data_IF_919082456931
#
_entry.id   IF_919082456931
#
_cell.length_a   1.000
_cell.length_b   1.000
_cell.length_c   1.000
_cell.angle_alpha   90.00
_cell.angle_beta   90.00
_cell.angle_gamma   90.00
#
_symmetry.space_group_name_H-M   'P 1'
#
loop_
_entity.id
_entity.type
_entity.pdbx_description
1 polymer ?
#
# COMPACT_ATOMS: atom_id res chain seq x y z
N UNK A 1 12.82 37.04 21.80
CA UNK A 1 11.80 36.29 22.23
C UNK A 1 11.29 35.24 21.09
N UNK A 2 11.17 33.95 21.40
CA UNK A 2 10.98 32.87 20.94
C UNK A 2 9.19 33.48 20.14
N UNK A 3 9.36 33.42 19.23
CA UNK A 3 7.92 33.97 18.28
C UNK A 3 7.05 33.05 18.40
N UNK A 4 5.39 32.75 18.63
CA UNK A 4 4.04 31.58 18.57
C UNK A 4 4.96 30.94 17.22
N UNK A 5 5.05 31.22 15.83
CA UNK A 5 5.58 30.45 14.62
C UNK A 5 7.06 29.72 15.09
N UNK A 6 7.94 30.18 15.48
CA UNK A 6 9.12 29.32 16.18
C UNK A 6 8.80 27.88 16.92
N UNK A 7 7.65 28.24 17.85
CA UNK A 7 6.90 27.19 18.71
C UNK A 7 6.71 26.30 17.56
N UNK A 8 6.00 26.48 16.77
CA UNK A 8 5.47 26.09 16.28
C UNK A 8 5.97 25.04 15.02
N UNK A 9 6.96 25.78 14.49
CA UNK A 9 8.17 25.56 13.92
C UNK A 9 8.84 23.83 14.25
N UNK A 10 9.15 24.25 15.59
CA UNK A 10 10.05 23.49 16.22
C UNK A 10 8.79 21.89 17.16
N UNK A 11 7.67 22.23 17.19
CA UNK A 11 6.94 21.68 17.32
C UNK A 11 6.69 20.41 16.29
N UNK A 12 6.41 21.12 14.90
CA UNK A 12 6.21 20.39 13.68
C UNK A 12 7.56 19.83 13.56
N UNK A 13 8.79 20.03 13.97
CA UNK A 13 10.24 19.55 13.32
C UNK A 13 9.99 18.44 14.12
N UNK A 14 10.05 18.47 15.57
CA UNK A 14 9.29 17.26 16.22
C UNK A 14 8.85 15.96 16.14
N UNK A 15 7.74 16.54 15.51
CA UNK A 15 6.62 15.53 14.94
C UNK A 15 6.93 14.71 13.57
N UNK A 16 7.65 15.71 12.83
CA UNK A 16 8.23 14.62 11.69
C UNK A 16 9.90 14.23 12.04
N UNK A 17 10.49 14.38 12.97
CA UNK A 17 11.61 13.17 13.21
C UNK A 17 10.94 12.45 14.21
N UNK A 18 10.02 12.61 15.05
CA UNK A 18 9.10 10.91 15.92
C UNK A 18 8.25 10.25 14.58
N UNK A 19 7.47 10.31 13.91
CA UNK A 19 7.26 10.11 12.69
C UNK A 19 8.09 8.92 11.96
N UNK A 20 9.53 9.68 11.37
CA UNK A 20 10.46 9.36 10.84
C UNK A 20 11.15 8.13 11.47
N UNK A 21 11.46 8.33 12.92
CA UNK A 21 11.47 7.38 13.24
C UNK A 21 11.03 5.78 14.14
N UNK A 22 9.64 6.05 13.81
CA UNK A 22 8.84 5.32 14.28
C UNK A 22 7.81 4.70 13.03
N UNK A 23 8.15 4.66 12.04
CA UNK A 23 7.30 5.05 10.55
C UNK A 23 7.06 3.42 10.49
N UNK A 24 8.22 2.39 10.62
CA UNK A 24 7.80 1.04 10.45
C UNK A 24 7.24 0.32 11.76
N UNK A 25 7.15 1.06 12.97
CA UNK A 25 5.96 0.67 13.71
C UNK A 25 4.39 1.22 13.70
N UNK A 26 4.71 2.37 13.29
CA UNK A 26 3.32 2.68 12.68
C UNK A 26 2.89 2.13 11.85
N UNK A 27 3.15 1.62 10.44
CA UNK A 27 3.05 1.10 9.60
C UNK A 27 2.37 0.01 10.16
N UNK A 28 3.69 -1.00 10.64
CA UNK A 28 3.12 -2.41 11.38
C UNK A 28 1.84 -2.31 12.07
N UNK A 29 1.52 -1.52 13.19
CA UNK A 29 0.23 -1.22 13.93
C UNK A 29 -0.68 -1.05 12.93
N UNK A 30 -0.59 0.15 11.74
CA UNK A 30 -1.70 0.02 11.21
C UNK A 30 -2.03 -1.03 10.37
N UNK A 31 -0.86 -2.04 9.84
CA UNK A 31 -1.29 -3.55 8.79
C UNK A 31 -1.99 -4.19 9.92
N UNK A 32 -2.41 -4.16 11.53
CA UNK A 32 -2.93 -5.35 12.17
C UNK A 32 -3.55 -4.87 12.82
N UNK A 33 -4.72 -3.52 12.70
CA UNK A 33 -5.12 -3.14 12.88
C UNK A 33 -6.70 -2.78 12.07
N UNK A 34 -5.96 -3.16 10.50
CA UNK A 34 -6.94 -3.46 9.67
C UNK A 34 -7.01 -4.65 9.36
N UNK A 35 -5.82 -5.79 9.25
CA UNK A 35 -6.62 -7.66 9.42
C UNK A 35 -7.17 -7.71 10.57
N UNK A 36 -7.81 -6.81 12.01
CA UNK A 36 -8.66 -7.14 12.34
C UNK A 36 -10.01 -6.43 12.37
N UNK A 37 -10.03 -5.27 11.48
CA UNK A 37 -10.97 -4.77 10.70
C UNK A 37 -11.28 -5.61 9.58
N UNK A 38 -10.82 -6.43 8.67
CA UNK A 38 -11.18 -6.82 7.91
C UNK A 38 -11.53 -8.68 8.17
N UNK A 39 -11.11 -9.05 9.25
CA UNK A 39 -11.27 -10.13 10.06
C UNK A 39 -12.97 -9.67 10.48
N UNK A 40 -12.89 -9.06 11.23
CA UNK A 40 -14.45 -9.05 11.76
C UNK A 40 -15.22 -8.58 10.72
N UNK A 41 -15.13 -7.76 9.83
CA UNK A 41 -15.71 -7.23 8.64
C UNK A 41 -16.20 -9.05 7.98
N UNK A 42 -15.87 -9.81 7.84
CA UNK A 42 -15.67 -11.36 6.85
C UNK A 42 -16.95 -12.01 8.35
N UNK A 43 -16.39 -12.02 10.08
CA UNK A 43 -17.08 -12.90 10.80
C UNK A 43 -18.38 -11.99 10.61
N UNK A 44 -18.73 -10.30 10.69
CA UNK A 44 -20.16 -9.94 10.95
C UNK A 44 -21.05 -9.89 9.48
N UNK A 45 -20.08 -10.80 8.18
CA UNK A 45 -21.41 -11.09 7.11
C UNK A 45 -21.01 -12.69 7.04
N UNK A 46 -21.59 -13.07 8.11
CA UNK A 46 -22.18 -14.61 8.45
C UNK A 46 -23.71 -14.48 8.43
N UNK A 47 -24.05 -14.08 7.53
CA UNK A 47 -25.49 -14.31 7.62
C UNK A 47 -25.49 -15.81 7.26
N UNK A 48 -26.46 -16.62 7.65
CA UNK A 48 -26.77 -18.03 6.88
C UNK A 48 -26.72 -18.59 6.03
N UNK A 49 -26.01 -18.68 5.11
CA UNK A 49 -26.82 -19.38 3.70
C UNK A 49 -26.81 -20.90 3.50
N UNK A 50 -27.88 -21.54 4.47
CA UNK A 50 -28.64 -23.01 4.67
C UNK A 50 -29.60 -22.57 2.87
N UNK A 51 -29.25 -23.81 2.77
CA UNK A 51 -30.46 -23.87 1.49
C UNK A 51 -30.49 -23.71 -0.31
N UNK A 52 -29.13 -24.39 -0.48
CA UNK A 52 -29.55 -24.62 -2.01
C UNK A 52 -28.83 -26.52 -1.88
N UNK A 53 -30.01 -27.83 -2.26
CA UNK A 53 -29.65 -28.90 -1.51
C UNK A 53 -28.91 -29.23 -3.01
N UNK A 54 -27.58 -30.52 -2.62
CA UNK A 54 -27.98 -31.64 -2.82
C UNK A 54 -27.48 -31.83 -4.87
N UNK A 55 -26.25 -32.53 -3.84
CA UNK A 55 -26.13 -34.15 -4.41
C UNK A 55 -24.80 -34.44 -4.43
N UNK A 56 -24.97 -35.83 -3.85
CA UNK A 56 -24.09 -37.26 -3.31
C UNK A 56 -22.58 -37.12 -4.30
N UNK A 57 -21.03 -37.66 -3.67
CA UNK A 57 -19.79 -37.53 -5.05
C UNK A 57 -20.04 -38.65 -5.99
N UNK A 58 -19.54 -38.09 -7.23
CA UNK A 58 -19.13 -39.06 -7.78
C UNK A 58 -17.38 -39.28 -8.17
N UNK A 59 -17.23 -40.45 -7.50
CA UNK A 59 -15.60 -40.86 -8.44
C UNK A 59 -15.81 -41.63 -9.91
N UNK A 60 -15.72 -40.57 -10.44
CA UNK A 60 -14.97 -40.65 -12.11
C UNK A 60 -13.73 -40.55 -12.03
N UNK A 61 -13.22 -41.94 -11.85
CA UNK A 61 -12.14 -42.31 -12.64
C UNK A 61 -12.03 -41.72 -14.33
N UNK A 62 -11.76 -41.04 -14.38
CA UNK A 62 -11.34 -40.56 -15.94
C UNK A 62 -9.87 -40.33 -16.45
N UNK A 63 -9.46 -41.79 -16.66
CA UNK A 63 -8.50 -41.75 -17.36
C UNK A 63 -8.13 -41.12 -18.68
N UNK A 64 -7.52 -39.60 -18.52
CA UNK A 64 -7.14 -38.53 -19.27
C UNK A 64 -5.51 -38.66 -19.11
N UNK A 65 -4.32 -38.73 -20.09
CA UNK A 65 -3.29 -38.40 -19.96
C UNK A 65 -2.83 -37.64 -19.24
N UNK A 66 -1.74 -38.20 -18.71
CA UNK A 66 -0.93 -36.98 -17.67
C UNK A 66 -0.47 -35.88 -17.94
N UNK A 67 -0.85 -34.79 -17.05
CA UNK A 67 -0.56 -33.62 -17.79
C UNK A 67 0.81 -33.33 -17.25
N UNK A 68 1.77 -33.16 -18.13
CA UNK A 68 3.16 -32.51 -17.71
C UNK A 68 2.51 -32.00 -16.26
N UNK A 69 3.53 -32.38 -15.04
CA UNK A 69 3.18 -31.48 -14.09
C UNK A 69 4.56 -31.05 -14.06
N UNK A 70 4.54 -29.61 -14.78
CA UNK A 70 5.49 -28.86 -14.69
C UNK A 70 5.99 -28.57 -13.34
N UNK A 71 6.83 -28.96 -13.31
CA UNK A 71 7.95 -28.50 -11.64
C UNK A 71 7.93 -27.40 -11.57
N UNK A 72 6.44 -26.61 -10.84
CA UNK A 72 6.74 -24.91 -10.54
C UNK A 72 7.73 -25.20 -9.27
N UNK A 73 8.94 -24.58 -9.93
CA UNK A 73 9.97 -24.39 -8.94
C UNK A 73 9.20 -23.15 -7.77
N UNK A 74 9.78 -22.96 -6.23
CA UNK A 74 9.69 -21.60 -5.75
C UNK A 74 9.89 -20.24 -6.07
N UNK A 75 11.10 -20.42 -7.49
CA UNK A 75 11.50 -19.15 -8.21
C UNK A 75 10.57 -18.80 -9.37
N UNK A 76 9.98 -20.05 -9.68
CA UNK A 76 9.08 -19.28 -11.03
C UNK A 76 7.39 -19.25 -10.18
N UNK A 77 7.10 -19.80 -9.54
CA UNK A 77 5.82 -19.20 -8.51
C UNK A 77 6.51 -17.82 -7.92
N UNK A 78 7.63 -17.19 -7.47
CA UNK A 78 7.95 -16.14 -7.08
C UNK A 78 7.85 -14.77 -8.12
N UNK A 79 8.39 -15.33 -9.45
CA UNK A 79 8.38 -14.64 -10.63
C UNK A 79 7.26 -14.44 -11.15
N UNK A 80 6.27 -15.56 -11.00
CA UNK A 80 4.32 -14.99 -11.52
C UNK A 80 3.93 -13.93 -10.69
N UNK A 81 4.39 -14.60 -9.68
CA UNK A 81 3.96 -13.44 -8.29
C UNK A 81 4.20 -12.15 -8.47
N UNK A 82 5.58 -11.67 -8.79
CA UNK A 82 5.86 -10.34 -9.11
C UNK A 82 5.17 -9.78 -9.84
N UNK A 83 4.91 -10.49 -11.36
CA UNK A 83 3.81 -9.90 -12.66
C UNK A 83 3.17 -9.65 -12.23
N UNK A 84 2.06 -10.64 -11.24
CA UNK A 84 1.04 -9.82 -10.63
C UNK A 84 0.78 -8.98 -10.04
N UNK A 85 1.53 -8.79 -9.18
CA UNK A 85 1.91 -7.47 -8.37
C UNK A 85 2.14 -6.28 -9.04
N UNK A 86 2.68 -6.32 -10.05
CA UNK A 86 3.23 -5.25 -11.23
C UNK A 86 2.15 -5.11 -12.09
N UNK A 87 1.23 -6.08 -12.53
CA UNK A 87 0.13 -5.70 -13.11
C UNK A 87 -0.93 -5.16 -12.11
N UNK A 88 -1.25 -5.41 -10.89
CA UNK A 88 -2.27 -4.82 -9.79
C UNK A 88 -1.61 -3.26 -9.21
N UNK A 89 -0.48 -3.35 -9.45
CA UNK A 89 0.45 -1.91 -8.97
C UNK A 89 -0.06 -0.97 -10.10
N UNK A 90 0.84 -1.49 -11.52
CA UNK A 90 0.30 -0.66 -12.93
C UNK A 90 -1.53 -0.25 -12.99
N UNK A 91 -2.49 -0.89 -12.68
CA UNK A 91 -3.86 -0.67 -12.28
C UNK A 91 -3.98 0.61 -11.47
N UNK A 92 -3.36 0.49 -10.24
CA UNK A 92 -3.72 0.88 -9.04
C UNK A 92 -3.39 2.54 -9.59
N UNK A 93 -2.12 2.68 -10.07
CA UNK A 93 -1.19 4.20 -10.29
C UNK A 93 -1.65 4.38 -12.05
N UNK A 94 -2.50 3.46 -12.65
CA UNK A 94 -2.89 3.79 -14.20
C UNK A 94 -1.66 3.63 -14.74
N UNK A 95 -0.85 3.68 -14.62
CA UNK A 95 0.37 3.65 -15.15
C UNK A 95 1.63 5.10 -14.57
N UNK A 96 0.63 5.56 -13.93
CA UNK A 96 1.60 7.02 -13.23
C UNK A 96 1.39 7.26 -11.81
N UNK A 97 2.50 7.35 -10.90
CA UNK A 97 2.76 6.57 -9.73
C UNK A 97 2.41 8.65 -9.24
N UNK A 98 3.13 9.54 -10.14
CA UNK A 98 3.11 11.01 -9.69
C UNK A 98 1.47 11.57 -9.92
N UNK A 99 0.40 10.93 -10.92
CA UNK A 99 -0.66 11.15 -11.69
C UNK A 99 -1.96 10.32 -10.45
N UNK A 100 -1.11 9.16 -9.85
CA UNK A 100 -2.05 8.64 -8.81
C UNK A 100 -1.93 9.40 -7.59
N UNK A 101 -0.70 10.18 -6.93
CA UNK A 101 -0.60 10.92 -5.90
C UNK A 101 -1.51 12.16 -5.64
N UNK A 102 -0.88 12.79 -7.40
CA UNK A 102 -2.07 13.84 -7.24
C UNK A 102 -3.52 13.78 -7.27
N UNK A 103 -3.97 12.60 -7.54
CA UNK A 103 -5.59 12.33 -7.65
C UNK A 103 -5.53 12.47 -6.13
N UNK A 104 -4.68 11.30 -5.81
CA UNK A 104 -5.65 11.48 -4.00
C UNK A 104 -5.37 12.54 -3.55
N UNK A 105 -4.48 13.53 -3.27
CA UNK A 105 -4.12 14.81 -3.33
C UNK A 105 -5.64 15.27 -3.62
N UNK A 106 -5.78 15.44 -4.51
CA UNK A 106 -7.29 16.29 -5.01
C UNK A 106 -8.41 15.63 -4.07
N UNK A 107 -8.68 14.28 -4.27
CA UNK A 107 -9.77 13.82 -3.51
C UNK A 107 -9.67 14.18 -2.17
N UNK A 108 -8.41 13.79 -1.48
CA UNK A 108 -8.50 14.43 0.03
C UNK A 108 -8.60 15.71 0.68
N UNK A 109 -8.24 16.61 -1.12
CA UNK A 109 -8.77 18.49 -0.82
C UNK A 109 -10.39 18.37 -0.82
N UNK A 110 -10.85 18.06 -1.52
CA UNK A 110 -12.47 17.84 -1.72
C UNK A 110 -13.12 17.58 -0.98
N UNK A 111 -12.47 16.64 -0.21
CA UNK A 111 -13.05 15.92 1.02
C UNK A 111 -13.19 16.61 2.41
N UNK A 112 -11.99 17.48 2.39
CA UNK A 112 -11.55 18.28 3.85
C UNK A 112 -12.55 19.59 4.17
N UNK A 113 -13.12 19.22 4.37
CA UNK A 113 -14.61 20.44 5.37
C UNK A 113 -13.60 20.92 6.35
N UNK A 114 -14.12 22.21 6.76
CA UNK A 114 -14.12 23.38 7.88
C UNK A 114 -13.77 22.52 9.25
N UNK A 115 -15.15 21.71 9.15
CA UNK A 115 -15.60 21.13 10.47
C UNK A 115 -15.43 19.52 10.90
N UNK A 116 -15.34 19.12 9.63
CA UNK A 116 -14.10 17.24 10.28
C UNK A 116 -13.20 17.18 9.51
N UNK A 117 -12.01 17.71 9.80
CA UNK A 117 -11.06 17.03 9.22
C UNK A 117 -10.02 16.15 9.61
N UNK A 118 -10.74 15.35 10.38
CA UNK A 118 -10.61 13.63 11.39
C UNK A 118 -11.08 12.58 10.40
N UNK A 119 -12.08 12.78 9.87
CA UNK A 119 -12.46 11.79 9.13
C UNK A 119 -12.39 11.19 7.71
N UNK A 120 -11.76 12.38 7.33
CA UNK A 120 -10.87 12.28 6.11
C UNK A 120 -9.25 12.10 5.98
N UNK A 121 -8.80 11.52 7.39
CA UNK A 121 -8.08 11.19 6.85
C UNK A 121 -7.22 9.37 6.67
N UNK A 122 -8.63 8.81 6.61
CA UNK A 122 -8.71 7.67 6.16
C UNK A 122 -8.48 7.21 5.07
N UNK A 123 -8.71 8.13 3.68
CA UNK A 123 -8.15 7.72 2.53
C UNK A 123 -6.62 7.84 2.28
N UNK A 124 -6.09 8.56 2.53
CA UNK A 124 -4.75 8.71 2.84
C UNK A 124 -3.69 7.50 3.83
N UNK A 125 -4.68 7.09 4.97
CA UNK A 125 -4.29 6.07 5.71
C UNK A 125 -3.97 4.58 5.26
N UNK A 126 -5.72 4.76 4.12
CA UNK A 126 -5.98 3.32 3.77
C UNK A 126 -4.94 3.12 2.11
N UNK A 127 -4.79 4.65 1.32
CA UNK A 127 -3.77 4.47 0.66
C UNK A 127 -2.26 3.92 0.50
N UNK A 128 -1.66 4.28 2.02
CA UNK A 128 -0.71 4.22 2.50
C UNK A 128 -0.40 2.77 3.37
N UNK A 129 -1.67 2.39 3.73
CA UNK A 129 -1.99 0.96 4.15
C UNK A 129 -1.96 -0.33 2.81
N UNK A 130 -2.49 0.72 1.60
CA UNK A 130 -2.63 -0.63 0.74
C UNK A 130 -1.11 -0.47 -0.34
N UNK A 131 -0.05 0.68 -0.04
CA UNK A 131 1.08 0.37 -0.58
C UNK A 131 1.79 -0.24 0.45
N UNK A 132 2.14 -0.58 1.56
CA UNK A 132 2.45 -1.15 2.64
C UNK A 132 2.72 -2.41 2.52
N UNK A 133 1.09 -2.72 2.23
CA UNK A 133 0.88 -4.29 1.63
C UNK A 133 1.45 -5.29 0.92
N UNK A 134 1.47 -4.06 -0.10
CA UNK A 134 1.98 -4.40 -1.75
C UNK A 134 3.35 -4.57 -1.46
N UNK A 135 3.94 -3.92 -1.06
CA UNK A 135 5.72 -3.33 -0.65
C UNK A 135 5.96 -4.80 0.04
N UNK A 136 5.37 -5.27 1.27
CA UNK A 136 5.24 -6.41 1.81
C UNK A 136 5.14 -7.73 1.14
N UNK A 137 4.45 -7.56 0.39
CA UNK A 137 4.47 -8.83 -0.43
C UNK A 137 5.12 -9.00 -1.48
N UNK A 138 6.30 -7.79 -2.03
CA UNK A 138 7.34 -8.14 -2.78
C UNK A 138 8.20 -8.29 -1.79
N UNK A 139 8.35 -7.86 -0.76
CA UNK A 139 9.40 -8.37 -0.08
C UNK A 139 9.52 -9.72 0.32
N UNK A 140 8.59 -10.18 0.20
CA UNK A 140 8.71 -11.60 0.78
C UNK A 140 9.19 -12.15 -0.85
N UNK A 141 8.78 -12.04 -2.00
CA UNK A 141 9.29 -12.58 -3.03
C UNK A 141 10.62 -12.33 -3.11
N UNK A 142 11.20 -11.32 -2.59
CA UNK A 142 12.72 -10.65 -2.61
C UNK A 142 13.40 -12.00 -1.91
N UNK A 143 12.62 -12.31 -0.40
CA UNK A 143 13.34 -13.77 0.14
C UNK A 143 12.93 -14.72 -0.49
N UNK A 144 12.07 -15.32 -1.20
CA UNK A 144 12.27 -16.51 -1.91
C UNK A 144 13.31 -16.35 -2.85
N UNK A 145 13.47 -15.19 -3.79
CA UNK A 145 14.40 -15.26 -4.99
C UNK A 145 15.96 -15.47 -4.46
N UNK A 146 16.26 -14.89 -3.22
CA UNK A 146 17.62 -14.82 -2.94
C UNK A 146 17.25 -16.14 -2.00
N UNK A 147 16.61 -16.67 -1.49
CA UNK A 147 16.95 -18.44 -1.09
C UNK A 147 17.38 -19.68 -1.93
N UNK A 148 16.31 -19.24 -3.34
CA UNK A 148 16.67 -20.44 -4.77
C UNK A 148 17.96 -20.54 -5.80
N UNK A 149 18.02 -19.09 -5.37
CA UNK A 149 19.79 -18.82 -6.25
C UNK A 149 18.72 -17.61 -7.19
N UNK A 150 19.54 -16.35 -6.55
CA UNK A 150 18.73 -15.58 -7.16
C UNK A 150 19.73 -15.05 -9.01
N UNK A 151 19.13 -15.07 -10.03
CA UNK A 151 19.43 -14.69 -11.24
C UNK A 151 19.43 -13.19 -11.15
N UNK A 152 20.56 -12.14 -11.62
CA UNK A 152 20.10 -10.29 -11.98
C UNK A 152 19.28 -10.40 -12.53
N UNK A 153 18.40 -10.91 -13.71
CA UNK A 153 17.24 -11.00 -14.17
C UNK A 153 15.66 -10.86 -13.18
N UNK A 154 15.68 -11.52 -12.49
CA UNK A 154 14.51 -11.69 -11.52
C UNK A 154 14.66 -10.40 -10.33
N UNK A 155 16.05 -10.07 -9.58
CA UNK A 155 15.77 -9.21 -8.88
C UNK A 155 15.85 -8.01 -9.50
N UNK A 156 16.38 -7.50 -10.80
CA UNK A 156 16.02 -6.79 -11.73
C UNK A 156 14.33 -6.07 -11.81
N UNK A 157 13.54 -7.60 -12.18
CA UNK A 157 12.36 -7.85 -12.45
C UNK A 157 11.46 -6.97 -10.92
N UNK A 158 11.90 -7.46 -9.90
CA UNK A 158 11.42 -7.54 -8.61
C UNK A 158 11.34 -5.76 -8.28
N UNK A 159 12.80 -5.13 -8.59
CA UNK A 159 13.27 -3.81 -8.17
C UNK A 159 12.45 -3.02 -8.81
N UNK A 160 12.30 -3.29 -10.21
CA UNK A 160 11.56 -2.46 -11.32
C UNK A 160 10.31 -2.69 -10.76
N UNK A 161 9.41 -2.74 -9.50
CA UNK A 161 7.96 -3.04 -9.14
C UNK A 161 8.38 -2.44 -7.89
N UNK A 162 9.21 -2.99 -6.56
CA UNK A 162 9.58 -2.15 -5.60
C UNK A 162 9.95 -1.00 -5.26
N UNK A 163 10.82 -0.63 -6.49
CA UNK A 163 11.26 0.50 -6.10
C UNK A 163 10.07 1.77 -6.31
N UNK A 164 9.04 1.86 -7.51
CA UNK A 164 8.52 2.87 -8.06
C UNK A 164 7.24 2.88 -6.47
N UNK A 165 6.72 1.72 -5.88
CA UNK A 165 6.02 1.10 -4.91
C UNK A 165 6.30 1.84 -3.16
N UNK A 166 7.92 2.10 -3.29
CA UNK A 166 8.53 2.43 -1.80
C UNK A 166 8.49 3.83 -1.74
N UNK A 167 8.40 4.43 -3.20
CA UNK A 167 8.35 5.94 -3.94
C UNK A 167 7.09 6.51 -3.65
N UNK A 168 6.47 5.78 -4.20
CA UNK A 168 4.71 6.23 -3.81
C UNK A 168 4.40 6.24 -2.36
N UNK A 169 5.01 5.12 -2.21
CA UNK A 169 4.56 5.36 -0.58
C UNK A 169 5.15 6.10 0.57
N UNK A 170 6.41 6.53 0.18
CA UNK A 170 6.84 7.29 0.86
C UNK A 170 6.43 8.73 0.67
N UNK A 171 5.69 9.21 -0.59
CA UNK A 171 4.82 10.29 -0.93
C UNK A 171 3.93 10.62 -0.23
N UNK A 172 2.86 9.89 -0.20
CA UNK A 172 1.53 9.20 0.32
C UNK A 172 2.14 9.30 1.72
N UNK A 173 2.89 9.07 2.37
CA UNK A 173 3.48 9.11 3.96
C UNK A 173 3.78 11.03 4.14
N UNK A 174 4.45 11.51 3.13
CA UNK A 174 4.88 12.59 3.66
C UNK A 174 3.30 13.36 3.27
N UNK A 175 2.27 13.47 2.57
CA UNK A 175 1.01 13.90 2.99
C UNK A 175 0.17 13.57 3.94
N UNK A 176 0.10 12.20 4.09
CA UNK A 176 -0.68 12.14 5.16
C UNK A 176 0.17 12.66 6.78
N UNK A 177 1.94 12.80 6.73
CA UNK A 177 2.30 13.28 7.91
C UNK A 177 1.67 14.59 7.94
N UNK A 178 2.03 15.44 6.52
CA UNK A 178 1.53 17.19 6.90
C UNK A 178 0.33 17.29 7.03
N UNK A 179 -1.37 16.40 6.17
CA UNK A 179 -2.44 16.42 6.96
C UNK A 179 -2.73 16.24 8.33
N UNK A 180 -2.29 15.45 8.87
CA UNK A 180 -1.95 14.94 10.28
C UNK A 180 -1.40 16.41 10.93
N UNK A 181 -0.89 17.37 10.74
CA UNK A 181 -0.46 18.62 10.85
C UNK A 181 -1.63 19.58 11.22
N UNK A 182 -2.02 19.83 9.57
CA UNK A 182 -3.14 20.66 9.60
C UNK A 182 -3.52 20.50 7.91
N UNK A 183 -4.74 19.78 7.66
CA UNK A 183 -5.04 20.27 6.00
C UNK A 183 -4.50 21.57 5.12
N UNK A 184 -4.56 22.77 5.41
CA UNK A 184 -4.15 24.00 5.65
C UNK A 184 -2.46 23.71 5.28
N UNK A 185 -1.83 23.00 5.85
CA UNK A 185 -0.25 23.29 5.85
C UNK A 185 0.09 21.84 4.41
N UNK A 186 -0.84 20.91 4.25
CA UNK A 186 -0.58 19.97 3.30
C UNK A 186 -0.62 20.92 2.09
N UNK A 187 -2.39 21.61 2.31
CA UNK A 187 -2.88 22.50 0.87
C UNK A 187 -1.08 23.53 0.30
N UNK A 188 -0.61 24.59 1.43
CA UNK A 188 0.68 24.89 1.42
C UNK A 188 1.65 24.35 0.65
N UNK A 189 1.87 23.36 1.22
CA UNK A 189 3.25 22.65 0.28
C UNK A 189 2.56 22.37 -1.01
N UNK A 190 1.53 21.80 -1.29
CA UNK A 190 1.04 21.41 -2.42
C UNK A 190 1.04 22.68 -3.71
N UNK A 191 0.36 24.01 -3.47
CA UNK A 191 0.08 25.38 -3.69
C UNK A 191 2.21 25.69 -4.02
N UNK A 192 2.74 25.61 -3.16
CA UNK A 192 4.52 25.62 -3.16
C UNK A 192 5.09 25.00 -4.12
N UNK A 193 4.32 23.92 -4.58
CA UNK A 193 5.14 22.51 -5.08
C UNK A 193 6.16 22.35 -4.18
N UNK A 194 6.13 21.73 -2.86
CA UNK A 194 7.17 21.57 -2.09
C UNK A 194 7.25 19.93 -1.46
N UNK A 195 5.91 19.22 -2.25
CA UNK A 195 5.57 17.79 -1.91
C UNK A 195 6.55 17.34 -3.03
N UNK A 196 7.13 15.78 -2.26
CA UNK A 196 8.08 15.25 -2.94
C UNK A 196 7.92 14.72 -4.42
N UNK A 197 6.31 14.47 -4.65
CA UNK A 197 6.08 14.41 -5.73
C UNK A 197 5.91 15.22 -6.82
N UNK A 198 6.02 16.38 -6.40
CA UNK A 198 6.21 17.55 -7.56
C UNK A 198 7.09 17.69 -8.18
N UNK A 199 8.12 17.61 -7.62
CA UNK A 199 9.47 17.74 -7.82
C UNK A 199 9.97 16.29 -8.64
N UNK A 200 9.55 15.43 -9.01
CA UNK A 200 9.82 13.83 -9.67
C UNK A 200 9.80 14.60 -10.83
N UNK A 201 10.44 13.93 -11.72
CA UNK A 201 10.89 14.50 -13.07
C UNK A 201 11.51 12.68 -13.73
#
# INVERSE_FOLDING_TARGET
MDTAEERRAAHNASSRRSYAKNRDLINQRRRETYKQRKSQKNENSLEPLDSLQGAHPFEIEANIGHPRTQRYTPLTGAVDQIIRLSARFGILTQGSIQRHADILYQEYQRSVTVDRPQDFRGLLDDAVLELSSLEQSLLEQERVILTWGCTVGEMESLRAVLDPVRVLAGWLEEMLCEAMISPANLREKYLRRELAFLEYD
#
